data_IF_727756066464
#
_entry.id   IF_727756066464
#
_cell.length_a   1.000
_cell.length_b   1.000
_cell.length_c   1.000
_cell.angle_alpha   90.00
_cell.angle_beta   90.00
_cell.angle_gamma   90.00
#
_symmetry.space_group_name_H-M   'P 1'
#
loop_
_entity.id
_entity.type
_entity.pdbx_description
1 polymer ?
#
# COMPACT_ATOMS: atom_id res chain seq x y z
N UNK A 1 -35.58 -21.76 -33.12
CA UNK A 1 -34.70 -22.13 -31.84
C UNK A 1 -33.36 -21.98 -32.04
N UNK A 2 -32.89 -22.36 -32.96
CA UNK A 2 -31.19 -21.95 -33.16
C UNK A 2 -31.00 -20.53 -33.14
N UNK A 3 -31.77 -19.72 -33.84
CA UNK A 3 -31.24 -17.99 -33.85
C UNK A 3 -31.36 -17.50 -32.45
N UNK A 4 -32.49 -17.87 -31.22
CA UNK A 4 -32.58 -17.05 -30.31
C UNK A 4 -31.42 -17.55 -29.59
N UNK A 5 -31.30 -18.93 -29.05
CA UNK A 5 -29.83 -19.47 -28.12
C UNK A 5 -28.64 -19.27 -28.49
N UNK A 6 -28.33 -18.89 -30.31
CA UNK A 6 -26.96 -17.81 -30.56
C UNK A 6 -26.89 -16.71 -30.06
N UNK A 7 -28.06 -15.72 -30.08
CA UNK A 7 -28.18 -14.53 -29.32
C UNK A 7 -28.14 -14.18 -28.23
N UNK A 8 -28.75 -15.77 -27.42
CA UNK A 8 -28.28 -15.29 -25.97
C UNK A 8 -26.90 -15.89 -25.68
N UNK A 9 -26.40 -16.38 -26.62
CA UNK A 9 -24.88 -17.04 -25.92
C UNK A 9 -23.83 -15.68 -26.67
N UNK A 10 -24.49 -14.88 -27.47
CA UNK A 10 -23.43 -14.00 -27.87
C UNK A 10 -23.72 -12.63 -26.90
N UNK A 11 -24.56 -12.55 -26.46
CA UNK A 11 -24.93 -11.68 -25.25
C UNK A 11 -23.91 -12.16 -24.14
N UNK A 12 -24.33 -13.04 -23.67
CA UNK A 12 -23.39 -13.62 -22.35
C UNK A 12 -21.80 -13.60 -22.61
N UNK A 13 -21.46 -13.98 -23.88
CA UNK A 13 -20.01 -14.03 -23.96
C UNK A 13 -19.71 -12.44 -23.89
N UNK A 14 -20.42 -10.77 -24.66
CA UNK A 14 -20.40 -9.57 -24.15
C UNK A 14 -20.35 -9.26 -22.81
N UNK A 15 -21.20 -9.91 -22.20
CA UNK A 15 -20.98 -9.60 -20.40
C UNK A 15 -20.05 -10.03 -20.42
N UNK A 16 -19.43 -11.29 -20.02
CA UNK A 16 -18.83 -11.92 -19.45
C UNK A 16 -17.57 -10.77 -20.07
N UNK A 17 -17.36 -10.77 -20.63
CA UNK A 17 -15.85 -9.93 -21.62
C UNK A 17 -15.73 -8.54 -20.91
N UNK A 18 -17.12 -7.74 -20.76
CA UNK A 18 -17.16 -6.97 -20.05
C UNK A 18 -16.70 -6.50 -18.61
N UNK A 19 -17.20 -8.14 -17.89
CA UNK A 19 -16.71 -7.88 -16.86
C UNK A 19 -15.38 -8.22 -16.56
N UNK A 20 -14.59 -9.32 -17.35
CA UNK A 20 -13.46 -9.34 -17.07
C UNK A 20 -12.82 -7.66 -17.27
N UNK A 21 -12.79 -6.79 -18.43
CA UNK A 21 -12.13 -6.02 -18.45
C UNK A 21 -12.49 -4.77 -17.16
N UNK A 22 -13.70 -4.63 -16.62
CA UNK A 22 -14.02 -3.98 -15.22
C UNK A 22 -13.29 -4.65 -14.69
N UNK A 23 -12.81 -6.19 -14.24
CA UNK A 23 -12.30 -6.52 -13.12
C UNK A 23 -10.50 -6.16 -13.19
N UNK A 24 -9.87 -6.07 -14.28
CA UNK A 24 -8.86 -5.88 -14.82
C UNK A 24 -8.35 -4.35 -14.83
N UNK A 25 -9.07 -3.50 -14.84
CA UNK A 25 -9.31 -2.66 -14.42
C UNK A 25 -9.19 -2.22 -12.79
N UNK A 26 -9.98 -2.83 -12.19
CA UNK A 26 -9.60 -2.09 -10.69
C UNK A 26 -8.41 -3.23 -10.26
N UNK A 27 -8.14 -4.38 -10.28
CA UNK A 27 -6.83 -4.37 -10.44
C UNK A 27 -5.47 -3.78 -10.35
N UNK A 28 -5.98 -3.28 -11.88
CA UNK A 28 -4.77 -1.93 -11.96
C UNK A 28 -4.90 -0.53 -11.53
N UNK A 29 -5.93 -0.17 -10.85
CA UNK A 29 -6.06 0.70 -9.87
C UNK A 29 -5.81 0.14 -8.59
N UNK A 30 -6.14 -0.79 -7.86
CA UNK A 30 -5.09 -1.06 -6.59
C UNK A 30 -3.81 -1.29 -7.09
N UNK A 31 -2.96 -1.86 -8.04
CA UNK A 31 -2.00 -1.78 -8.74
C UNK A 31 -1.38 -0.62 -8.47
N UNK A 32 -1.87 0.67 -9.13
CA UNK A 32 -1.58 2.16 -8.95
C UNK A 32 -1.45 2.83 -7.85
N UNK A 33 -2.40 2.26 -7.10
CA UNK A 33 -2.55 2.98 -5.45
C UNK A 33 -1.80 2.40 -4.68
N UNK A 34 -1.02 1.11 -4.62
CA UNK A 34 0.13 0.70 -4.23
C UNK A 34 1.25 1.09 -4.28
N UNK A 35 1.59 1.25 -5.81
CA UNK A 35 2.82 2.16 -5.97
C UNK A 35 2.56 3.55 -5.90
N UNK A 36 1.68 4.10 -5.96
CA UNK A 36 2.00 5.17 -5.37
C UNK A 36 2.38 5.56 -4.04
N UNK A 37 1.47 4.89 -3.16
CA UNK A 37 2.12 4.97 -1.18
C UNK A 37 3.40 4.04 -1.15
N UNK A 38 3.86 3.26 -2.36
CA UNK A 38 4.97 2.50 -1.66
C UNK A 38 6.37 4.11 -2.17
N UNK A 39 6.22 4.76 -3.07
CA UNK A 39 6.69 5.75 -3.79
C UNK A 39 6.74 6.80 -2.64
N UNK A 40 5.79 7.03 -2.13
CA UNK A 40 5.16 8.15 -1.05
C UNK A 40 6.13 7.79 0.20
N UNK A 41 6.27 6.37 0.95
CA UNK A 41 6.96 5.80 1.91
C UNK A 41 7.96 5.92 1.54
N UNK A 42 9.20 5.48 0.11
CA UNK A 42 10.37 5.65 -0.30
C UNK A 42 10.61 7.37 0.03
N UNK A 43 10.28 8.17 -0.28
CA UNK A 43 10.36 9.61 -0.86
C UNK A 43 10.30 9.75 0.80
N UNK A 44 9.37 9.70 1.41
CA UNK A 44 9.40 10.36 2.94
C UNK A 44 10.86 10.01 3.74
N UNK A 45 11.45 8.66 3.30
CA UNK A 45 12.33 8.02 3.98
C UNK A 45 13.92 8.23 3.39
N UNK A 46 13.68 8.88 2.33
CA UNK A 46 14.78 9.71 1.94
C UNK A 46 14.81 11.36 2.40
N UNK A 47 13.73 11.49 2.76
CA UNK A 47 13.24 13.69 4.04
C UNK A 47 13.54 13.43 5.18
N UNK A 48 13.02 11.96 5.76
CA UNK A 48 13.51 11.93 7.41
C UNK A 48 14.94 11.70 7.91
N UNK A 49 14.98 12.62 8.90
CA UNK A 49 16.22 12.18 9.16
C UNK A 49 16.49 12.14 10.59
N UNK A 50 17.30 11.75 11.70
CA UNK A 50 17.58 11.90 12.79
C UNK A 50 17.46 12.88 13.63
N UNK A 51 17.21 13.21 14.99
CA UNK A 51 16.59 15.00 15.55
C UNK A 51 15.14 15.68 15.26
N UNK A 52 14.70 15.31 14.01
CA UNK A 52 13.45 15.75 13.59
C UNK A 52 12.32 15.31 14.55
N UNK A 53 10.93 16.25 14.86
CA UNK A 53 10.38 16.03 15.74
C UNK A 53 9.28 14.90 15.01
N UNK A 54 8.15 14.65 16.00
CA UNK A 54 7.32 13.93 15.71
C UNK A 54 6.05 14.37 14.34
N UNK A 55 6.13 15.92 14.75
CA UNK A 55 5.06 16.77 13.77
C UNK A 55 5.89 17.05 12.44
N UNK A 56 6.87 17.03 12.40
CA UNK A 56 8.24 17.77 11.00
C UNK A 56 7.71 15.88 10.63
N UNK A 57 8.10 14.60 10.99
CA UNK A 57 7.82 13.36 10.75
C UNK A 57 6.64 13.16 10.01
N UNK A 58 5.69 13.82 10.64
CA UNK A 58 3.93 13.94 10.20
C UNK A 58 3.89 13.77 9.06
N UNK A 59 4.34 15.30 8.59
CA UNK A 59 4.29 16.59 7.76
C UNK A 59 5.06 15.59 6.46
N UNK A 60 6.08 14.92 7.00
CA UNK A 60 6.35 14.42 5.86
C UNK A 60 5.64 12.70 5.26
N UNK A 61 5.90 12.25 6.39
CA UNK A 61 4.92 10.51 5.95
C UNK A 61 3.36 10.18 5.96
N UNK A 62 2.94 11.20 6.48
CA UNK A 62 1.64 10.99 6.75
C UNK A 62 1.48 9.95 8.33
N UNK A 63 0.40 10.20 8.58
CA UNK A 63 0.27 9.20 9.50
C UNK A 63 0.57 7.43 9.74
N UNK A 64 1.29 7.51 10.51
CA UNK A 64 1.64 5.44 10.52
C UNK A 64 0.52 4.66 10.68
N UNK A 65 0.76 3.64 10.12
CA UNK A 65 -0.05 2.70 10.08
C UNK A 65 0.15 2.04 11.55
N UNK A 66 1.17 1.85 12.32
CA UNK A 66 1.80 1.13 13.44
C UNK A 66 2.23 1.68 14.47
N UNK A 67 2.11 2.03 16.16
CA UNK A 67 2.73 2.90 16.84
C UNK A 67 3.02 1.91 18.43
N UNK A 68 4.04 1.48 18.18
CA UNK A 68 4.81 0.73 19.17
C UNK A 68 5.28 1.69 20.21
N UNK A 69 4.81 1.44 21.36
CA UNK A 69 5.50 2.21 22.53
C UNK A 69 5.87 1.07 23.44
N UNK A 70 8.04 1.32 22.99
CA UNK A 70 8.28 0.59 24.14
C UNK A 70 9.55 1.57 25.25
N UNK A 71 9.11 2.01 26.18
CA UNK A 71 9.43 3.07 27.24
C UNK A 71 10.84 2.32 27.27
N UNK A 72 12.23 3.92 27.21
CA UNK A 72 11.52 5.22 26.89
C UNK A 72 11.07 5.35 25.41
N UNK A 73 11.41 3.98 24.32
CA UNK A 73 11.46 4.79 23.06
C UNK A 73 9.88 4.79 22.46
N UNK A 74 9.56 5.17 21.25
CA UNK A 74 8.62 4.92 20.58
C UNK A 74 9.06 4.66 19.05
N UNK A 75 8.39 3.50 18.56
CA UNK A 75 8.44 3.57 17.26
C UNK A 75 7.60 3.87 16.42
N UNK A 76 6.97 4.41 15.36
CA UNK A 76 6.25 4.72 13.96
C UNK A 76 6.80 3.79 12.78
N UNK A 77 5.85 3.24 12.58
CA UNK A 77 5.67 2.35 10.76
C UNK A 77 4.66 2.47 10.07
N UNK A 78 5.48 2.66 8.72
CA UNK A 78 4.83 2.71 7.63
C UNK A 78 4.93 1.66 6.58
N UNK A 79 3.97 1.05 6.08
CA UNK A 79 3.89 -0.43 5.17
C UNK A 79 3.34 0.16 4.00
N UNK A 80 3.83 0.07 3.30
CA UNK A 80 3.03 -0.71 1.62
C UNK A 80 2.00 -1.54 1.55
N UNK A 81 2.56 -2.58 2.44
CA UNK A 81 2.08 -4.28 2.25
C UNK A 81 0.55 -4.02 2.98
N UNK A 82 0.41 -3.08 3.52
CA UNK A 82 -1.25 -2.60 4.64
C UNK A 82 -1.88 -2.16 3.25
N UNK A 83 -1.41 -1.40 1.93
CA UNK A 83 -2.33 -1.23 1.19
C UNK A 83 -2.08 -2.42 -0.11
N UNK A 84 -1.72 -3.27 0.11
CA UNK A 84 -2.21 -4.59 -0.82
C UNK A 84 -3.81 -4.18 -1.36
N UNK A 85 -4.13 -4.31 -2.56
CA UNK A 85 -5.21 -4.02 -2.74
C UNK A 85 -6.30 -5.49 -2.48
N UNK A 86 -7.76 -5.29 -1.85
CA UNK A 86 -8.43 -6.58 -2.02
C UNK A 86 -8.81 -7.22 -3.00
N UNK A 87 -8.59 -6.98 -3.81
CA UNK A 87 -8.87 -7.87 -5.49
C UNK A 87 -7.83 -8.57 -5.44
N UNK A 88 -6.31 -8.24 -5.31
CA UNK A 88 -4.89 -8.77 -5.32
C UNK A 88 -5.21 -9.74 -4.52
N UNK A 89 -5.29 -9.88 -2.94
CA UNK A 89 -5.31 -10.43 -1.91
C UNK A 89 -6.49 -11.79 -2.35
N UNK A 90 -7.37 -11.29 -3.17
CA UNK A 90 -8.86 -12.12 -3.01
C UNK A 90 -8.31 -13.31 -4.50
N UNK A 91 -7.25 -12.73 -5.10
CA UNK A 91 -6.80 -13.42 -6.35
C UNK A 91 -5.15 -14.27 -5.56
N UNK A 92 -4.92 -13.85 -4.81
CA UNK A 92 -3.67 -14.45 -4.40
C UNK A 92 -2.31 -14.25 -5.38
N UNK A 93 -2.82 -12.87 -5.55
CA UNK A 93 -1.36 -12.46 -6.57
C UNK A 93 -0.31 -11.23 -5.36
N UNK A 94 -0.99 -11.08 -4.51
CA UNK A 94 0.04 -10.45 -3.59
C UNK A 94 1.17 -11.03 -3.04
N UNK A 95 2.38 -10.54 -2.38
CA UNK A 95 3.79 -10.76 -2.27
C UNK A 95 3.44 -10.64 -0.84
N UNK A 96 4.45 -11.11 -0.02
CA UNK A 96 4.50 -11.29 1.15
C UNK A 96 5.93 -10.41 1.42
N UNK A 97 6.72 -10.34 0.09
CA UNK A 97 8.14 -9.50 0.20
C UNK A 97 8.12 -8.71 -0.85
N UNK A 98 9.04 -7.14 -0.82
CA UNK A 98 9.00 -6.61 -2.18
C UNK A 98 8.47 -5.26 -1.56
N UNK A 99 7.68 -4.67 -0.65
CA UNK A 99 7.32 -3.64 0.21
C UNK A 99 8.44 -2.46 1.26
N UNK A 100 8.37 -1.78 0.33
CA UNK A 100 8.35 -1.09 1.04
C UNK A 100 8.00 -0.24 2.54
N UNK A 101 9.14 -0.62 3.78
CA UNK A 101 8.67 -0.21 4.71
C UNK A 101 9.76 1.02 5.52
N UNK A 102 8.80 1.86 6.19
CA UNK A 102 9.63 3.03 6.94
C UNK A 102 9.35 2.41 8.46
N UNK A 103 10.27 3.07 9.60
CA UNK A 103 10.34 2.65 10.48
C UNK A 103 10.70 3.50 11.49
N UNK A 104 10.32 4.73 12.56
CA UNK A 104 10.97 5.67 12.87
C UNK A 104 10.84 5.59 14.35
N UNK A 105 12.29 5.58 14.66
CA UNK A 105 12.69 5.50 16.33
C UNK A 105 12.30 6.88 17.24
N UNK A 106 11.73 7.22 17.93
CA UNK A 106 11.86 8.39 18.68
C UNK A 106 12.17 8.17 20.12
N UNK A 107 12.86 9.22 20.59
CA UNK A 107 13.18 9.42 22.35
C UNK A 107 12.49 9.64 22.81
N UNK A 108 12.68 9.93 24.62
CA UNK A 108 11.70 10.54 25.38
C UNK A 108 11.22 11.79 24.97
N UNK A 109 12.67 12.80 24.56
CA UNK A 109 12.32 14.03 23.56
C UNK A 109 11.24 14.07 22.95
N UNK A 110 10.93 12.60 22.07
CA UNK A 110 10.20 12.92 20.74
C UNK A 110 10.70 13.79 19.60
N UNK A 111 12.48 13.49 19.83
CA UNK A 111 13.05 13.37 18.45
C UNK A 111 13.57 12.08 17.83
N UNK A 112 14.05 12.06 16.30
CA UNK A 112 14.17 10.99 15.98
C UNK A 112 15.85 10.08 16.41
N UNK A 113 16.32 9.23 16.77
CA UNK A 113 16.86 8.55 17.48
C UNK A 113 17.48 7.60 16.22
N UNK A 114 16.87 7.00 15.54
CA UNK A 114 16.92 5.98 13.91
C UNK A 114 15.72 6.16 13.47
N UNK A 115 16.40 6.10 12.33
CA UNK A 115 15.43 5.39 10.94
C UNK A 115 15.75 4.17 10.02
N UNK A 116 15.02 3.49 9.71
CA UNK A 116 15.09 1.52 9.23
C UNK A 116 13.95 2.11 8.29
N UNK A 117 15.02 1.73 7.06
CA UNK A 117 13.87 1.47 5.90
C UNK A 117 13.98 0.91 4.06
N UNK A 118 13.75 0.33 3.40
CA UNK A 118 13.99 -0.41 2.63
C UNK A 118 12.88 -1.75 1.94
N UNK A 119 13.05 -1.48 0.96
CA UNK A 119 12.45 -3.18 0.80
C UNK A 119 12.88 -4.29 1.74
N UNK A 120 11.43 -4.69 1.84
CA UNK A 120 11.69 -6.11 2.59
C UNK A 120 11.26 -7.37 2.26
#
# INVERSE_FOLDING_TARGET
>A
MKSKARRIIKYSAIIMASLLVIFGLELARERLIYRRISNRIESAHAQVKTGMTKDEVRQIAGDPVEIILRKPDEYWRWSAREHQGELWKRVGWTSVRGHYDLIVMFDAENRIVKVFGGLN
#
